data_IF_678858948406
#
_entry.id   IF_678858948406
#
_cell.length_a   1.000
_cell.length_b   1.000
_cell.length_c   1.000
_cell.angle_alpha   90.00
_cell.angle_beta   90.00
_cell.angle_gamma   90.00
#
_symmetry.space_group_name_H-M   'P 1'
#
loop_
_entity.id
_entity.type
_entity.pdbx_description
1 polymer ?
#
# COMPACT_ATOMS: atom_id res chain seq x y z
N UNK A 1 -17.43 -13.67 -31.30
CA UNK A 1 -16.64 -12.82 -31.11
C UNK A 1 -16.57 -11.49 -31.07
N UNK A 2 -17.14 -11.03 -30.03
CA UNK A 2 -17.22 -9.43 -29.40
C UNK A 2 -16.02 -9.29 -28.05
N UNK A 3 -15.92 -10.44 -28.18
CA UNK A 3 -15.12 -10.86 -26.06
C UNK A 3 -13.64 -10.38 -26.31
N UNK A 4 -13.06 -10.25 -27.76
CA UNK A 4 -11.62 -10.31 -27.30
C UNK A 4 -11.22 -8.59 -27.47
N UNK A 5 -11.95 -7.62 -27.64
CA UNK A 5 -11.55 -5.69 -27.99
C UNK A 5 -11.30 -5.74 -26.54
N UNK A 6 -10.82 -6.61 -25.63
CA UNK A 6 -10.46 -6.30 -23.91
C UNK A 6 -9.06 -5.41 -23.67
N UNK A 7 -8.62 -5.70 -24.11
CA UNK A 7 -6.73 -4.64 -24.61
C UNK A 7 -6.35 -3.95 -25.53
N UNK A 8 -6.55 -2.93 -25.14
CA UNK A 8 -6.69 -1.43 -25.83
C UNK A 8 -4.69 -1.74 -26.49
N UNK A 9 -4.15 -0.76 -27.12
CA UNK A 9 -3.09 -1.39 -27.72
C UNK A 9 -1.74 -0.96 -26.66
N UNK A 10 -1.03 -1.83 -26.81
CA UNK A 10 -0.16 -1.63 -25.17
C UNK A 10 1.39 -1.27 -25.93
N UNK A 11 2.60 -1.17 -25.28
CA UNK A 11 3.64 -0.63 -25.33
C UNK A 11 4.31 -1.86 -25.08
N UNK A 12 5.31 -2.15 -26.68
CA UNK A 12 6.41 -3.09 -26.47
C UNK A 12 7.18 -3.41 -25.20
N UNK A 13 7.29 -2.50 -24.74
CA UNK A 13 7.96 -2.57 -23.35
C UNK A 13 7.16 -3.26 -22.24
N UNK A 14 5.80 -3.02 -22.16
CA UNK A 14 4.43 -3.46 -21.54
C UNK A 14 4.68 -5.13 -21.23
N UNK A 15 4.79 -5.40 -22.82
CA UNK A 15 4.16 -6.96 -22.72
C UNK A 15 5.54 -7.61 -22.76
N UNK A 16 6.45 -6.74 -23.05
CA UNK A 16 8.30 -7.32 -23.07
C UNK A 16 8.15 -8.01 -21.30
N UNK A 17 7.98 -6.77 -20.92
CA UNK A 17 7.99 -7.25 -18.90
C UNK A 17 7.46 -8.41 -18.80
N UNK A 18 5.66 -7.95 -18.94
CA UNK A 18 4.94 -9.02 -18.96
C UNK A 18 5.51 -10.27 -19.30
N UNK A 19 5.67 -10.61 -20.41
CA UNK A 19 6.28 -11.91 -20.84
C UNK A 19 7.70 -12.10 -20.18
N UNK A 20 8.38 -11.55 -19.66
CA UNK A 20 9.73 -11.75 -19.25
C UNK A 20 10.67 -12.22 -20.55
N UNK A 21 10.38 -11.25 -21.66
CA UNK A 21 10.85 -11.46 -22.79
C UNK A 21 11.33 -10.32 -23.25
N UNK A 22 12.76 -10.25 -24.29
CA UNK A 22 13.12 -8.84 -24.20
C UNK A 22 11.78 -7.97 -25.14
N UNK A 23 11.66 -7.14 -25.78
CA UNK A 23 11.35 -6.19 -27.09
C UNK A 23 11.39 -6.54 -28.14
N UNK A 24 12.64 -6.95 -28.48
CA UNK A 24 13.01 -7.61 -30.08
C UNK A 24 12.12 -9.12 -29.74
N UNK A 25 12.45 -9.74 -29.40
CA UNK A 25 11.80 -11.08 -29.04
C UNK A 25 9.73 -11.00 -28.94
N UNK A 26 9.51 -10.11 -28.34
CA UNK A 26 8.02 -9.73 -28.24
C UNK A 26 7.83 -9.49 -29.56
N UNK A 27 8.89 -8.39 -30.25
CA UNK A 27 8.40 -7.83 -31.62
C UNK A 27 8.26 -8.98 -32.57
N UNK A 28 9.09 -9.57 -32.26
CA UNK A 28 9.83 -10.58 -33.84
C UNK A 28 8.49 -11.75 -33.28
N UNK A 29 7.90 -12.06 -32.13
CA UNK A 29 6.93 -13.23 -32.14
C UNK A 29 5.44 -12.24 -32.78
N UNK A 30 5.21 -10.85 -32.59
CA UNK A 30 4.31 -10.38 -32.80
C UNK A 30 3.58 -10.64 -34.36
N UNK A 31 5.08 -10.34 -34.77
CA UNK A 31 4.95 -10.36 -36.64
C UNK A 31 4.68 -11.42 -36.92
N UNK A 32 5.47 -12.80 -36.26
CA UNK A 32 5.30 -14.12 -36.68
C UNK A 32 3.30 -14.52 -36.84
N UNK A 33 2.75 -13.81 -35.71
CA UNK A 33 1.41 -14.29 -35.49
C UNK A 33 0.72 -13.57 -36.35
N UNK A 34 0.89 -12.14 -36.30
CA UNK A 34 -0.07 -11.11 -37.16
C UNK A 34 0.46 -10.36 -38.22
N UNK A 35 1.52 -10.82 -38.73
CA UNK A 35 2.46 -9.95 -39.66
C UNK A 35 3.13 -8.80 -39.21
N UNK A 36 3.69 -8.03 -40.67
CA UNK A 36 4.65 -6.36 -39.96
C UNK A 36 3.38 -5.64 -39.64
N UNK A 37 1.95 -5.82 -39.32
CA UNK A 37 0.95 -4.85 -39.04
C UNK A 37 1.00 -5.14 -37.26
N UNK A 38 1.95 -6.15 -37.28
CA UNK A 38 1.37 -6.07 -35.52
C UNK A 38 2.02 -5.30 -34.64
N UNK A 39 3.56 -4.37 -35.22
CA UNK A 39 3.81 -3.48 -34.53
C UNK A 39 4.39 -2.26 -35.13
N UNK A 40 3.56 -1.19 -34.48
CA UNK A 40 3.51 0.26 -34.97
C UNK A 40 3.81 1.10 -34.01
N UNK A 41 5.07 1.63 -34.70
CA UNK A 41 6.01 2.68 -33.69
C UNK A 41 6.07 2.14 -32.15
N UNK A 42 6.75 0.96 -32.11
CA UNK A 42 6.87 0.64 -30.73
C UNK A 42 5.65 0.19 -29.86
N UNK A 43 4.84 0.08 -29.89
CA UNK A 43 3.09 -0.30 -29.78
C UNK A 43 2.38 -1.65 -30.57
N UNK A 44 2.12 -2.36 -29.81
CA UNK A 44 1.43 -3.72 -30.29
C UNK A 44 -0.16 -3.34 -30.51
N UNK A 45 -0.43 -4.21 -32.03
CA UNK A 45 -1.62 -4.32 -32.01
C UNK A 45 -2.78 -4.98 -31.22
N UNK A 46 -4.06 -4.52 -31.06
CA UNK A 46 -4.70 -5.72 -29.54
C UNK A 46 -4.90 -6.95 -30.27
N UNK A 47 -4.81 -7.01 -31.21
CA UNK A 47 -5.01 -8.59 -31.60
C UNK A 47 -3.40 -9.22 -31.17
N UNK A 48 -2.70 -8.72 -31.88
CA UNK A 48 -1.25 -9.35 -31.06
C UNK A 48 -0.78 -9.50 -30.04
N UNK A 49 -1.31 -8.55 -29.05
CA UNK A 49 -1.38 -8.38 -27.73
C UNK A 49 -2.20 -9.91 -27.04
N UNK A 50 -3.34 -9.92 -27.74
CA UNK A 50 -4.15 -11.10 -27.94
C UNK A 50 -3.45 -12.56 -27.77
N UNK A 51 -2.84 -12.46 -29.10
CA UNK A 51 -2.26 -13.80 -29.61
C UNK A 51 -1.22 -13.99 -28.69
N UNK A 52 0.11 -12.92 -28.53
CA UNK A 52 1.20 -13.20 -27.33
C UNK A 52 0.57 -13.59 -25.99
N UNK A 53 -0.21 -12.99 -25.47
CA UNK A 53 -0.81 -13.68 -23.82
C UNK A 53 -1.14 -14.77 -24.19
N UNK A 54 -2.14 -15.59 -25.39
CA UNK A 54 -2.27 -16.83 -25.24
C UNK A 54 -1.50 -17.94 -26.00
N UNK A 55 -0.03 -17.36 -26.48
CA UNK A 55 0.96 -17.98 -26.42
C UNK A 55 1.67 -18.07 -25.61
N UNK A 56 1.19 -17.79 -23.83
CA UNK A 56 2.06 -17.94 -22.99
C UNK A 56 1.47 -18.76 -22.75
N UNK A 57 1.80 -20.51 -21.80
CA UNK A 57 1.93 -21.44 -21.46
C UNK A 57 0.50 -21.57 -20.61
N UNK A 58 -0.54 -21.87 -20.44
CA UNK A 58 -1.70 -21.70 -19.53
C UNK A 58 -0.87 -21.33 -18.18
N UNK A 59 -0.33 -20.65 -17.11
CA UNK A 59 -0.14 -20.40 -15.89
C UNK A 59 -0.44 -21.98 -15.23
N UNK A 60 0.35 -22.51 -14.81
CA UNK A 60 0.27 -24.00 -14.23
C UNK A 60 -1.16 -23.82 -13.36
N UNK A 61 -2.23 -25.02 -13.28
CA UNK A 61 -3.18 -24.84 -12.14
C UNK A 61 -3.11 -24.09 -10.85
N UNK A 62 -3.53 -23.22 -10.29
CA UNK A 62 -3.26 -23.08 -9.36
C UNK A 62 -3.25 -23.86 -8.15
N UNK A 63 -4.36 -25.08 -8.28
CA UNK A 63 -4.35 -26.50 -7.27
C UNK A 63 -2.83 -26.69 -7.18
N UNK A 64 -2.13 -26.53 -8.50
CA UNK A 64 -0.59 -27.49 -7.79
C UNK A 64 0.18 -26.61 -7.75
N UNK A 65 0.10 -25.17 -7.37
CA UNK A 65 1.00 -24.13 -6.69
C UNK A 65 0.31 -24.34 -5.01
N UNK A 66 -1.02 -24.80 -4.53
CA UNK A 66 -1.51 -24.95 -3.72
C UNK A 66 -0.13 -26.12 -3.20
N UNK A 67 -0.98 -27.26 -3.67
CA UNK A 67 -0.38 -28.41 -2.95
C UNK A 67 1.00 -28.25 -2.94
N UNK A 68 1.62 -27.01 -3.89
CA UNK A 68 3.11 -27.24 -3.72
C UNK A 68 3.74 -26.17 -2.06
N UNK A 69 2.55 -25.36 -2.10
CA UNK A 69 2.74 -24.56 -1.08
C UNK A 69 2.29 -25.64 0.51
N UNK A 70 1.51 -26.16 0.13
CA UNK A 70 1.07 -27.21 1.52
C UNK A 70 2.08 -28.29 1.94
N UNK A 71 2.66 -28.56 1.21
CA UNK A 71 3.99 -29.53 0.74
C UNK A 71 5.00 -29.02 1.38
N UNK A 72 5.45 -27.96 1.17
CA UNK A 72 6.67 -26.30 1.19
C UNK A 72 6.38 -26.31 3.27
N UNK A 73 5.54 -26.58 3.85
CA UNK A 73 5.13 -26.59 5.18
C UNK A 73 5.26 -27.48 6.34
N UNK A 74 4.56 -28.78 5.55
CA UNK A 74 4.71 -30.30 5.52
C UNK A 74 6.27 -30.71 5.37
N UNK A 75 6.92 -30.24 4.65
CA UNK A 75 8.52 -30.39 4.91
C UNK A 75 9.38 -29.72 5.94
N UNK A 76 8.88 -28.40 6.32
CA UNK A 76 9.35 -27.60 7.23
C UNK A 76 8.86 -27.99 9.18
N UNK A 77 7.49 -28.56 8.84
CA UNK A 77 7.09 -29.58 10.01
C UNK A 77 8.08 -30.86 10.13
N UNK A 78 8.35 -31.68 9.65
CA UNK A 78 8.96 -32.70 9.39
C UNK A 78 10.58 -32.47 10.08
N UNK A 79 11.16 -30.86 9.29
CA UNK A 79 12.46 -30.76 10.00
C UNK A 79 12.57 -30.37 11.63
N UNK A 80 11.27 -30.51 12.53
CA UNK A 80 11.73 -30.03 13.57
C UNK A 80 11.58 -28.78 14.05
N UNK A 81 11.33 -28.00 13.57
CA UNK A 81 11.37 -26.85 13.96
C UNK A 81 10.17 -26.36 14.60
N UNK A 82 10.64 -25.80 15.83
CA UNK A 82 9.35 -24.93 17.11
C UNK A 82 8.57 -24.05 15.85
N UNK A 83 8.82 -23.71 15.16
CA UNK A 83 8.09 -22.41 13.99
C UNK A 83 7.53 -22.74 12.98
N UNK A 84 7.72 -24.31 12.52
CA UNK A 84 7.32 -25.01 11.30
C UNK A 84 6.24 -24.03 10.43
N UNK A 85 5.52 -23.84 11.43
CA UNK A 85 3.93 -22.80 10.68
C UNK A 85 3.85 -21.81 10.23
N UNK A 86 4.94 -21.07 10.23
CA UNK A 86 5.42 -19.51 9.87
C UNK A 86 7.13 -19.60 9.03
N UNK A 87 7.02 -19.13 7.91
CA UNK A 87 8.25 -19.03 7.70
C UNK A 87 8.87 -18.19 7.16
N UNK A 88 10.09 -17.16 7.06
CA UNK A 88 10.54 -16.06 6.22
C UNK A 88 10.40 -16.40 4.41
N UNK A 89 9.55 -15.64 3.56
CA UNK A 89 9.62 -15.82 2.35
C UNK A 89 10.84 -16.59 1.46
N UNK A 90 12.22 -16.51 1.58
CA UNK A 90 13.39 -16.59 1.67
C UNK A 90 13.28 -18.28 1.62
N UNK A 91 12.96 -18.74 2.74
CA UNK A 91 12.98 -20.00 3.16
C UNK A 91 11.99 -20.70 2.22
N UNK A 92 10.40 -20.53 2.46
CA UNK A 92 9.88 -21.27 1.56
C UNK A 92 10.45 -21.21 0.07
N UNK A 93 10.54 -20.29 -1.10
CA UNK A 93 11.06 -20.26 -1.64
C UNK A 93 12.34 -21.22 -1.88
N UNK A 94 13.43 -21.32 -0.98
CA UNK A 94 13.84 -22.75 -1.02
C UNK A 94 13.46 -24.00 -0.59
N UNK A 95 12.19 -24.26 0.29
CA UNK A 95 11.61 -25.32 -0.08
C UNK A 95 10.71 -25.80 -0.86
N UNK A 96 10.40 -24.82 -1.82
CA UNK A 96 9.56 -24.90 -3.19
C UNK A 96 10.38 -25.20 -4.28
N UNK A 97 11.92 -24.71 -4.11
CA UNK A 97 12.83 -25.10 -5.21
C UNK A 97 13.35 -26.50 -4.49
N UNK A 98 13.40 -27.15 -3.67
CA UNK A 98 13.55 -28.37 -3.41
C UNK A 98 12.46 -29.68 -3.43
N UNK A 99 11.25 -29.58 -3.41
CA UNK A 99 10.16 -29.70 -3.54
C UNK A 99 9.85 -29.98 -5.19
N UNK A 100 10.54 -29.41 -6.01
CA UNK A 100 10.63 -29.38 -7.35
C UNK A 100 11.90 -29.30 -7.99
N UNK A 101 12.84 -30.09 -7.59
CA UNK A 101 14.36 -30.69 -7.80
C UNK A 101 14.95 -28.95 -8.73
N UNK A 102 14.67 -28.00 -8.22
CA UNK A 102 14.99 -26.64 -8.47
C UNK A 102 14.37 -25.98 -9.53
N UNK A 103 13.38 -26.10 -10.15
CA UNK A 103 12.59 -26.10 -11.29
C UNK A 103 11.39 -25.39 -11.09
N UNK A 104 11.01 -24.80 -9.84
CA UNK A 104 10.00 -23.88 -9.19
C UNK A 104 10.51 -22.29 -9.79
N UNK A 105 9.46 -21.59 -10.54
CA UNK A 105 9.61 -20.39 -11.09
C UNK A 105 8.25 -19.65 -10.93
N UNK A 106 8.08 -18.32 -10.36
CA UNK A 106 6.82 -18.08 -10.02
C UNK A 106 5.63 -17.66 -11.44
N UNK A 107 6.47 -17.49 -12.46
CA UNK A 107 6.00 -17.21 -13.67
C UNK A 107 5.03 -18.04 -14.44
N UNK A 108 5.57 -19.51 -13.69
CA UNK A 108 4.42 -20.37 -14.41
C UNK A 108 3.34 -20.72 -13.48
N UNK A 109 2.91 -19.83 -12.79
CA UNK A 109 1.92 -19.62 -11.37
C UNK A 109 1.26 -18.32 -12.10
N UNK A 110 1.55 -17.20 -12.92
CA UNK A 110 1.57 -16.33 -13.24
C UNK A 110 1.95 -14.89 -12.06
N UNK A 111 2.88 -15.31 -11.60
CA UNK A 111 3.03 -14.33 -10.35
C UNK A 111 4.66 -13.75 -10.91
N UNK A 112 4.78 -12.74 -11.16
CA UNK A 112 5.98 -12.17 -11.17
C UNK A 112 7.16 -12.00 -10.24
N UNK A 113 6.68 -12.21 -9.32
CA UNK A 113 7.44 -12.47 -7.87
C UNK A 113 7.28 -13.64 -6.94
N UNK A 114 7.98 -14.21 -5.74
CA UNK A 114 7.70 -15.21 -4.56
C UNK A 114 6.29 -14.58 -3.68
N UNK A 115 6.86 -13.38 -3.33
CA UNK A 115 5.98 -12.46 -3.13
C UNK A 115 4.45 -12.18 -3.79
N UNK A 116 4.32 -12.10 -5.03
CA UNK A 116 2.85 -12.31 -5.66
C UNK A 116 2.54 -13.63 -5.75
N UNK A 117 3.38 -14.61 -5.82
CA UNK A 117 2.99 -16.07 -6.04
C UNK A 117 2.14 -16.31 -4.60
N UNK A 118 2.55 -16.20 -3.44
CA UNK A 118 2.21 -16.06 -1.99
C UNK A 118 0.79 -15.32 -2.01
N UNK A 119 0.71 -13.95 -2.39
CA UNK A 119 -0.53 -13.57 -2.48
C UNK A 119 -1.91 -14.05 -3.08
N UNK A 120 -1.52 -15.30 -4.28
CA UNK A 120 -2.54 -15.64 -5.11
C UNK A 120 -3.04 -16.92 -3.85
N UNK A 121 -2.91 -17.04 -2.65
CA UNK A 121 -3.14 -18.31 -1.92
C UNK A 121 -3.84 -17.39 -0.79
N UNK A 122 -4.64 -16.38 -0.54
CA UNK A 122 -5.11 -15.49 0.59
C UNK A 122 -5.51 -16.82 1.62
N UNK A 123 -6.52 -17.30 1.46
CA UNK A 123 -7.20 -18.98 2.06
C UNK A 123 -6.34 -19.86 2.48
N UNK A 124 -4.49 -20.21 2.21
CA UNK A 124 -3.87 -20.71 2.27
C UNK A 124 -2.77 -20.34 3.38
N UNK A 125 -2.59 -19.14 2.76
CA UNK A 125 -1.27 -18.21 3.50
C UNK A 125 -1.89 -16.86 4.22
N UNK A 126 -0.74 -16.66 5.56
CA UNK A 126 -1.07 -15.01 5.60
C UNK A 126 0.52 -14.52 5.83
N UNK A 127 0.48 -13.23 5.23
CA UNK A 127 1.66 -12.70 5.22
C UNK A 127 1.86 -12.02 6.35
N UNK A 128 2.91 -12.12 7.10
CA UNK A 128 3.42 -10.75 8.02
C UNK A 128 4.28 -9.86 8.06
N UNK A 129 4.28 -8.75 7.82
CA UNK A 129 4.89 -7.72 7.92
C UNK A 129 4.75 -6.80 6.37
N UNK A 130 5.52 -5.35 6.17
CA UNK A 130 5.55 -4.96 5.41
C UNK A 130 6.71 -5.09 3.93
N UNK A 131 8.02 -5.71 4.05
CA UNK A 131 9.46 -5.81 4.12
C UNK A 131 9.30 -7.29 3.12
N UNK A 132 10.47 -7.28 1.60
CA UNK A 132 11.09 -8.38 1.04
C UNK A 132 11.24 -9.53 1.83
N UNK A 133 11.67 -9.26 3.53
CA UNK A 133 12.02 -9.99 4.59
C UNK A 133 11.33 -10.64 5.48
N UNK A 134 9.56 -10.64 5.45
CA UNK A 134 8.66 -11.00 5.75
C UNK A 134 8.77 -12.62 6.31
N UNK A 135 7.73 -12.56 6.87
CA UNK A 135 7.09 -14.56 6.82
C UNK A 135 6.06 -14.78 6.93
N UNK A 136 5.69 -15.30 6.42
CA UNK A 136 4.73 -16.43 5.48
C UNK A 136 4.21 -17.44 6.32
N UNK A 137 2.97 -17.13 6.97
CA UNK A 137 2.22 -18.27 7.70
C UNK A 137 1.36 -19.40 7.09
N UNK A 138 1.07 -20.43 7.34
CA UNK A 138 -0.18 -21.60 6.96
C UNK A 138 -1.06 -21.08 7.92
N UNK A 139 -2.45 -21.04 7.16
CA UNK A 139 -3.86 -20.90 7.90
C UNK A 139 -4.12 -22.65 7.55
N UNK A 140 -4.20 -23.21 8.47
CA UNK A 140 -4.61 -25.21 8.49
C UNK A 140 -6.09 -24.94 8.88
N UNK A 141 -6.59 -25.31 8.46
CA UNK A 141 -8.27 -25.26 8.35
C UNK A 141 -8.64 -26.20 10.11
N UNK A 142 -8.25 -27.39 9.88
CA UNK A 142 -8.45 -27.99 11.36
C UNK A 142 -7.35 -27.45 12.58
N UNK A 143 -6.71 -26.74 12.57
CA UNK A 143 -6.56 -25.61 13.52
C UNK A 143 -6.96 -23.97 13.75
N UNK A 144 -7.79 -24.03 12.52
CA UNK A 144 -8.73 -22.34 13.38
C UNK A 144 -9.84 -22.70 13.48
N UNK A 145 -9.74 -22.59 15.04
CA UNK A 145 -10.75 -21.69 15.62
C UNK A 145 -10.89 -20.53 15.09
N UNK A 146 -11.95 -20.09 14.29
CA UNK A 146 -12.28 -19.59 13.32
C UNK A 146 -11.74 -17.86 13.49
N UNK A 147 -10.49 -17.78 12.09
CA UNK A 147 -9.75 -16.52 12.26
C UNK A 147 -10.29 -16.70 11.03
N UNK A 148 -11.51 -14.83 11.55
CA UNK A 148 -12.10 -14.06 10.98
C UNK A 148 -11.22 -12.51 10.54
N UNK A 149 -9.94 -12.57 10.53
CA UNK A 149 -9.06 -12.01 9.67
C UNK A 149 -8.21 -11.50 8.66
N UNK A 150 -9.19 -12.05 7.83
CA UNK A 150 -9.48 -11.67 6.34
C UNK A 150 -10.53 -10.90 5.46
N UNK A 151 -11.49 -10.79 6.55
CA UNK A 151 -12.56 -9.73 6.49
C UNK A 151 -12.17 -8.46 6.56
N UNK A 152 -11.09 -8.16 7.46
CA UNK A 152 -10.43 -6.72 7.88
C UNK A 152 -9.33 -5.85 6.00
N UNK A 153 -9.26 -6.78 5.12
CA UNK A 153 -9.03 -5.47 4.18
C UNK A 153 -10.15 -4.97 3.59
N UNK A 154 -11.51 -5.02 3.87
CA UNK A 154 -12.45 -3.94 4.04
C UNK A 154 -12.94 -2.93 4.98
N UNK A 155 -11.89 -2.91 6.26
CA UNK A 155 -11.86 -1.90 6.90
C UNK A 155 -11.57 -0.49 6.98
N UNK A 156 -11.51 -0.09 5.36
CA UNK A 156 -10.85 1.37 5.23
C UNK A 156 -12.35 1.98 4.00
N UNK A 157 -13.43 1.89 4.80
CA UNK A 157 -14.25 2.31 3.87
C UNK A 157 -13.94 3.47 3.45
N UNK A 158 -13.58 4.50 3.66
CA UNK A 158 -12.84 5.59 4.22
C UNK A 158 -11.37 5.84 2.67
N UNK A 159 -10.76 4.69 2.48
CA UNK A 159 -10.01 4.60 1.78
C UNK A 159 -8.48 5.40 2.11
N UNK A 160 -7.58 5.07 0.78
CA UNK A 160 -6.34 5.89 1.47
C UNK A 160 -6.37 6.93 1.36
N UNK A 161 -7.09 7.73 1.67
CA UNK A 161 -7.32 9.50 1.97
C UNK A 161 -7.00 9.90 3.20
N UNK A 162 -6.96 10.94 3.73
CA UNK A 162 -6.69 11.90 5.42
C UNK A 162 -7.61 12.68 5.13
N UNK A 163 -8.45 12.28 6.36
CA UNK A 163 -9.50 13.46 6.82
C UNK A 163 -8.89 15.13 6.37
N UNK A 164 -9.61 15.73 5.94
CA UNK A 164 -9.12 17.24 6.22
C UNK A 164 -8.25 17.61 7.35
N UNK A 165 -7.12 18.30 7.36
CA UNK A 165 -6.30 19.01 8.51
C UNK A 165 -6.97 19.39 9.47
N UNK A 166 -8.03 20.14 8.86
CA UNK A 166 -9.02 21.35 9.99
C UNK A 166 -9.97 20.60 10.72
N UNK A 167 -10.61 19.67 10.17
CA UNK A 167 -11.41 18.69 10.45
C UNK A 167 -11.04 17.69 11.68
N UNK A 168 -10.10 16.81 11.16
CA UNK A 168 -9.34 16.22 11.62
C UNK A 168 -8.98 17.18 13.32
N UNK A 169 -8.36 18.13 13.20
CA UNK A 169 -7.91 18.96 14.65
C UNK A 169 -8.99 19.11 15.38
N UNK A 170 -10.35 19.65 15.03
CA UNK A 170 -11.38 19.99 15.35
C UNK A 170 -11.88 18.76 16.18
N UNK A 171 -11.74 17.48 15.71
CA UNK A 171 -12.49 16.12 16.38
C UNK A 171 -11.82 15.94 17.48
N UNK A 172 -10.44 16.27 17.00
CA UNK A 172 -9.25 15.16 17.90
C UNK A 172 -8.83 15.93 19.03
N UNK A 173 -8.73 17.15 18.94
CA UNK A 173 -7.81 17.95 19.80
C UNK A 173 -8.79 18.39 21.19
N UNK A 174 -8.86 17.43 21.66
CA UNK A 174 -9.64 17.40 23.25
C UNK A 174 -9.03 18.02 24.10
N UNK A 175 -7.61 17.76 24.06
CA UNK A 175 -6.26 18.56 24.85
C UNK A 175 -6.23 20.30 24.87
N UNK A 176 -6.62 20.98 24.25
CA UNK A 176 -6.39 21.84 24.22
C UNK A 176 -7.05 22.78 24.59
N UNK A 177 -8.21 22.29 25.24
CA UNK A 177 -9.36 22.87 25.66
C UNK A 177 -9.99 23.92 24.49
N UNK A 178 -9.73 24.08 23.00
CA UNK A 178 -10.31 24.84 22.30
C UNK A 178 -11.51 24.54 21.90
N UNK A 179 -13.13 25.28 21.16
CA UNK A 179 -13.52 24.71 20.82
C UNK A 179 -13.46 25.11 19.53
N UNK A 180 -13.76 24.16 18.65
CA UNK A 180 -13.86 24.75 16.86
C UNK A 180 -14.94 25.17 16.57
N UNK A 181 -14.97 25.91 15.64
CA UNK A 181 -16.61 26.26 14.76
C UNK A 181 -16.28 26.11 13.38
N UNK A 182 -17.39 26.29 12.55
CA UNK A 182 -17.11 25.63 11.44
C UNK A 182 -17.77 26.87 10.49
N UNK A 183 -16.77 27.60 10.09
CA UNK A 183 -16.61 28.72 8.98
C UNK A 183 -17.05 28.75 7.70
N UNK A 184 -18.63 28.45 7.77
CA UNK A 184 -19.58 28.09 6.59
C UNK A 184 -18.59 29.28 5.34
N UNK A 185 -18.55 30.42 5.37
CA UNK A 185 -17.99 31.00 4.34
C UNK A 185 -16.90 31.23 4.19
N UNK A 186 -15.92 30.27 4.74
CA UNK A 186 -14.38 29.90 4.73
C UNK A 186 -14.32 28.00 4.26
N UNK A 187 -15.58 27.84 4.55
CA UNK A 187 -15.65 25.82 4.04
C UNK A 187 -14.60 25.47 5.04
N UNK A 188 -14.36 26.13 6.05
CA UNK A 188 -13.38 25.53 6.81
C UNK A 188 -13.44 25.50 8.78
N UNK A 189 -13.04 24.63 9.25
CA UNK A 189 -12.86 24.45 11.12
C UNK A 189 -11.83 25.10 11.31
N UNK A 190 -12.10 26.25 12.50
CA UNK A 190 -11.46 27.35 12.83
C UNK A 190 -11.62 26.97 14.41
N UNK A 191 -10.44 27.54 15.48
CA UNK A 191 -10.02 27.40 16.38
C UNK A 191 -11.21 29.11 16.36
N UNK A 192 -12.11 28.50 17.63
CA UNK A 192 -13.13 29.36 17.87
C UNK A 192 -12.87 30.43 19.51
N UNK A 193 -12.45 31.62 19.52
CA UNK A 193 -11.84 32.25 20.64
C UNK A 193 -12.83 32.34 21.46
N UNK A 194 -14.02 32.62 20.88
CA UNK A 194 -14.98 34.05 21.79
C UNK A 194 -16.22 32.51 21.19
N UNK A 195 -17.01 31.80 22.54
CA UNK A 195 -18.12 31.08 23.03
C UNK A 195 -18.89 31.74 22.98
N UNK A 196 -19.44 32.82 22.31
CA UNK A 196 -21.02 33.89 22.14
C UNK A 196 -21.01 34.11 20.76
N UNK A 197 -20.11 33.79 19.81
CA UNK A 197 -20.10 34.29 18.20
C UNK A 197 -20.95 32.56 17.49
N UNK A 198 -22.01 32.81 16.91
CA UNK A 198 -23.08 32.33 16.63
C UNK A 198 -22.43 31.24 15.72
N UNK A 199 -21.31 30.52 15.75
CA UNK A 199 -21.08 29.42 14.95
C UNK A 199 -21.12 27.81 15.20
N UNK A 200 -21.51 27.28 14.17
CA UNK A 200 -21.67 25.92 14.63
C UNK A 200 -20.34 25.29 15.19
N UNK A 201 -20.54 24.88 16.40
CA UNK A 201 -19.49 24.07 16.69
C UNK A 201 -19.54 22.24 16.22
N UNK A 202 -18.11 22.38 15.92
CA UNK A 202 -17.73 21.21 15.33
C UNK A 202 -17.78 20.36 16.39
N UNK A 203 -17.97 18.52 16.35
CA UNK A 203 -18.12 18.05 17.50
C UNK A 203 -16.85 17.48 17.94
N UNK A 204 -16.20 18.04 19.14
CA UNK A 204 -14.66 17.49 19.65
C UNK A 204 -14.90 16.40 20.35
N UNK A 205 -14.14 15.46 20.26
CA UNK A 205 -14.12 13.99 21.61
C UNK A 205 -13.87 14.36 22.37
N UNK A 206 -14.32 14.06 23.60
CA UNK A 206 -13.48 14.35 24.92
C UNK A 206 -12.37 12.94 25.51
N UNK A 207 -12.06 13.07 26.79
CA UNK A 207 -10.85 12.12 27.04
C UNK A 207 -11.68 10.80 27.47
N UNK A 208 -13.00 10.26 27.99
CA UNK A 208 -13.56 9.75 28.13
C UNK A 208 -13.86 8.45 26.53
N UNK A 209 -14.87 9.74 25.63
CA UNK A 209 -14.81 9.09 24.78
C UNK A 209 -13.64 8.49 24.09
N UNK A 210 -12.69 9.18 23.98
CA UNK A 210 -11.21 8.40 23.44
C UNK A 210 -11.00 7.24 23.85
N UNK A 211 -10.60 7.16 25.38
CA UNK A 211 -10.85 5.66 26.46
C UNK A 211 -11.83 4.99 25.47
N UNK A 212 -13.30 5.30 25.71
CA UNK A 212 -13.85 4.40 25.10
C UNK A 212 -13.29 3.76 23.26
N UNK A 213 -13.16 4.57 22.78
CA UNK A 213 -12.54 4.26 21.43
C UNK A 213 -11.36 3.06 21.54
N UNK A 214 -10.86 3.49 22.05
CA UNK A 214 -9.66 2.59 22.69
C UNK A 214 -9.87 0.79 22.90
N UNK A 215 -10.84 0.98 23.97
CA UNK A 215 -11.72 -0.22 24.23
C UNK A 215 -12.24 -0.95 23.22
N UNK A 216 -13.14 -0.43 22.13
CA UNK A 216 -13.71 -1.41 21.25
C UNK A 216 -12.91 -1.38 20.21
N UNK A 217 -11.71 -0.58 19.82
CA UNK A 217 -10.54 -0.79 19.14
C UNK A 217 -9.65 -1.92 19.55
N UNK A 218 -9.88 -2.44 20.62
CA UNK A 218 -8.80 -3.41 21.56
C UNK A 218 -9.83 -5.18 21.25
N UNK A 219 -11.10 -4.99 21.35
CA UNK A 219 -12.26 -5.58 21.37
C UNK A 219 -12.42 -6.20 19.88
N UNK A 220 -12.43 -5.42 18.84
CA UNK A 220 -12.40 -5.41 17.84
C UNK A 220 -11.22 -6.35 16.93
N UNK A 221 -10.22 -6.92 17.93
CA UNK A 221 -9.15 -7.72 17.49
C UNK A 221 -9.36 -9.35 17.76
N UNK A 222 -9.73 -9.84 16.91
CA UNK A 222 -10.13 -11.37 17.32
C UNK A 222 -8.80 -11.79 17.87
N UNK A 223 -7.81 -11.84 17.91
CA UNK A 223 -6.91 -12.55 18.65
C UNK A 223 -5.40 -11.26 18.45
N UNK A 224 -5.66 -11.52 20.24
CA UNK A 224 -4.35 -10.58 20.98
C UNK A 224 -3.16 -11.66 21.38
N UNK A 225 -2.22 -11.50 21.31
CA UNK A 225 -0.78 -12.45 21.58
C UNK A 225 -1.16 -11.97 23.01
N UNK A 226 -1.05 -12.88 23.80
CA UNK A 226 -0.57 -12.85 25.48
C UNK A 226 0.22 -11.64 26.16
N UNK A 227 1.30 -11.63 24.88
CA UNK A 227 2.48 -10.44 25.01
C UNK A 227 1.97 -9.09 24.57
N UNK A 228 0.80 -9.12 23.90
CA UNK A 228 0.66 -7.90 23.69
C UNK A 228 -1.08 -7.69 24.24
N UNK A 229 -1.29 -8.51 24.53
CA UNK A 229 -2.76 -8.34 25.84
C UNK A 229 -2.47 -7.28 26.85
N UNK A 230 -1.06 -7.18 27.78
CA UNK A 230 -0.65 -6.24 28.84
C UNK A 230 -0.71 -5.32 28.34
N UNK A 231 0.21 -5.15 27.20
CA UNK A 231 0.48 -3.96 26.64
C UNK A 231 -0.77 -2.69 26.16
N UNK A 232 -1.68 -3.37 25.72
CA UNK A 232 -3.24 -3.09 25.00
C UNK A 232 -3.68 -2.54 26.77
N UNK A 233 -4.19 -3.18 27.07
CA UNK A 233 -4.78 -2.98 28.41
C UNK A 233 -3.96 -1.86 28.93
N UNK A 234 -2.60 -1.72 29.30
CA UNK A 234 -1.62 -0.65 30.05
C UNK A 234 -2.05 0.78 28.61
N UNK A 235 -2.34 0.57 27.27
CA UNK A 235 -2.59 1.43 26.46
C UNK A 235 -3.81 2.13 26.29
N UNK A 236 -4.79 1.81 26.59
CA UNK A 236 -6.28 1.75 26.58
C UNK A 236 -6.12 2.38 28.07
N UNK A 237 -5.50 2.05 28.84
CA UNK A 237 -6.01 2.89 30.61
C UNK A 237 -4.88 4.27 30.77
N UNK A 238 -4.41 4.71 30.04
CA UNK A 238 -2.95 5.55 29.66
C UNK A 238 -3.33 6.55 29.08
N UNK A 239 -2.16 7.51 28.94
CA UNK A 239 -2.90 8.80 27.92
C UNK A 239 -1.88 8.57 27.11
N UNK A 240 -1.94 7.15 26.44
CA UNK A 240 -0.94 6.85 25.42
C UNK A 240 -1.25 7.37 24.28
N UNK A 241 0.29 7.76 23.73
CA UNK A 241 0.36 8.50 22.19
C UNK A 241 0.45 7.00 21.09
N UNK A 242 0.06 6.98 20.00
CA UNK A 242 -0.51 6.35 19.05
C UNK A 242 1.33 5.00 19.14
N UNK A 243 2.45 6.15 19.73
CA UNK A 243 3.76 5.83 19.67
C UNK A 243 3.50 4.30 20.71
N UNK A 244 3.18 4.41 21.70
CA UNK A 244 2.73 3.70 22.44
C UNK A 244 2.40 1.97 21.98
N UNK A 245 1.34 1.83 21.21
CA UNK A 245 0.91 0.76 20.67
C UNK A 245 1.95 -0.42 19.61
N UNK A 246 1.86 -1.28 20.00
CA UNK A 246 2.79 -2.24 18.88
C UNK A 246 2.67 -1.99 17.61
N UNK A 247 3.60 -1.98 16.77
CA UNK A 247 4.32 -1.59 15.49
C UNK A 247 3.02 -1.82 14.61
N UNK A 248 2.42 -3.38 14.74
CA UNK A 248 1.85 -4.07 13.76
C UNK A 248 0.27 -3.18 13.97
N UNK A 249 -0.83 -2.75 15.10
CA UNK A 249 -1.23 -2.14 15.56
C UNK A 249 -1.91 -0.51 15.40
N UNK A 250 -0.61 -0.35 15.12
CA UNK A 250 -0.43 1.51 14.86
C UNK A 250 -1.38 1.88 13.22
N UNK A 251 -1.71 0.99 12.01
CA UNK A 251 -2.20 1.09 11.06
C UNK A 251 -3.76 0.91 10.93
N UNK A 252 -3.82 -0.02 11.70
CA UNK A 252 -5.50 -0.50 12.28
C UNK A 252 -6.26 0.52 13.01
N UNK A 253 -5.13 1.14 14.22
CA UNK A 253 -5.86 2.31 15.30
C UNK A 253 -6.05 3.15 14.30
N UNK A 254 -5.30 3.58 13.39
CA UNK A 254 -5.51 5.37 13.01
C UNK A 254 -6.57 4.75 11.87
N UNK A 255 -6.60 3.72 11.30
CA UNK A 255 -8.25 2.83 10.12
C UNK A 255 -9.06 3.41 11.35
N UNK A 256 -9.32 2.72 12.31
CA UNK A 256 -10.20 3.19 13.46
C UNK A 256 -10.48 4.20 13.64
N UNK A 257 -9.93 4.82 14.06
CA UNK A 257 -9.89 6.80 14.00
C UNK A 257 -10.35 7.26 13.09
N UNK A 258 -10.31 7.32 12.15
CA UNK A 258 -10.83 7.89 10.58
C UNK A 258 -11.83 7.31 10.45
N UNK A 259 -12.08 6.28 10.21
CA UNK A 259 -13.76 5.50 10.46
C UNK A 259 -14.37 6.73 11.27
N UNK A 260 -14.33 6.31 12.61
CA UNK A 260 -14.73 6.82 13.62
C UNK A 260 -15.31 8.82 13.39
N UNK A 261 -13.89 9.54 13.27
CA UNK A 261 -13.94 10.81 12.58
C UNK A 261 -14.83 11.26 11.54
N UNK A 262 -14.84 10.32 10.32
CA UNK A 262 -15.47 10.36 9.07
C UNK A 262 -16.99 10.24 9.42
N UNK A 263 -17.34 9.11 10.54
CA UNK A 263 -18.52 8.96 10.88
C UNK A 263 -19.24 9.98 11.66
N UNK A 264 -18.24 10.69 12.40
CA UNK A 264 -19.11 12.03 13.44
C UNK A 264 -19.10 13.25 12.98
N UNK A 265 -18.15 13.28 11.81
CA UNK A 265 -18.28 14.10 10.57
C UNK A 265 -19.62 14.62 10.16
N UNK A 266 -19.83 13.62 9.45
CA UNK A 266 -20.90 13.13 8.43
C UNK A 266 -22.26 13.47 9.59
N UNK A 267 -22.11 12.63 10.39
CA UNK A 267 -23.47 13.04 11.28
C UNK A 267 -23.76 14.57 11.47
N UNK A 268 -22.49 15.05 11.47
CA UNK A 268 -22.71 16.57 12.10
C UNK A 268 -23.02 17.62 11.19
N UNK A 269 -22.71 17.36 9.77
CA UNK A 269 -23.38 18.27 8.91
C UNK A 269 -24.47 17.82 8.83
N UNK A 270 -25.28 16.38 8.33
CA UNK A 270 -26.24 16.37 8.35
C UNK A 270 -27.53 16.85 9.39
N UNK A 271 -27.10 16.42 10.68
CA UNK A 271 -27.71 17.46 11.58
C UNK A 271 -27.72 18.76 11.86
N UNK A 272 -26.53 19.44 10.93
CA UNK A 272 -26.62 20.87 11.00
C UNK A 272 -27.14 21.45 9.71
N UNK A 273 -27.88 20.50 9.23
CA UNK A 273 -28.18 21.19 7.85
C UNK A 273 -27.51 21.77 6.46
N UNK A 274 -25.89 20.81 6.68
CA UNK A 274 -25.15 21.59 6.00
C UNK A 274 -24.82 20.59 5.26
N UNK A 275 -24.17 20.66 3.70
CA UNK A 275 -23.85 20.13 3.06
C UNK A 275 -22.59 19.60 3.69
N UNK A 276 -21.95 18.09 3.12
CA UNK A 276 -20.73 17.41 3.59
C UNK A 276 -19.88 17.94 2.81
N UNK A 277 -18.71 18.32 2.65
CA UNK A 277 -17.45 19.03 2.21
C UNK A 277 -17.04 18.02 1.17
N UNK A 278 -16.87 18.01 0.06
CA UNK A 278 -16.70 17.08 -1.10
C UNK A 278 -15.12 16.27 -1.23
N UNK A 279 -14.19 17.40 -0.10
CA UNK A 279 -12.87 17.42 0.49
C UNK A 279 -13.06 16.62 1.69
N UNK A 280 -14.29 15.95 2.35
CA UNK A 280 -13.77 15.28 3.49
C UNK A 280 -13.13 14.54 4.03
N UNK A 281 -12.75 13.84 2.58
CA UNK A 281 -11.21 12.85 2.35
C UNK A 281 -10.28 13.20 1.62
N UNK A 282 -9.29 13.99 2.05
CA UNK A 282 -8.27 14.45 1.24
C UNK A 282 -7.72 13.18 0.66
N UNK A 283 -7.60 12.95 -0.48
CA UNK A 283 -7.17 12.07 -1.11
C UNK A 283 -5.24 12.87 -0.94
N UNK A 284 -4.53 12.36 -0.85
CA UNK A 284 -3.41 13.26 -0.65
C UNK A 284 -2.84 13.53 -2.17
N UNK A 285 -2.71 14.76 -2.92
CA UNK A 285 -2.26 15.24 -3.80
C UNK A 285 -0.83 14.73 -3.52
N UNK A 286 0.18 14.82 -4.78
CA UNK A 286 1.32 14.58 -4.25
C UNK A 286 2.16 15.32 -3.90
N UNK A 287 2.78 15.27 -2.70
CA UNK A 287 3.56 16.52 -2.36
C UNK A 287 4.19 17.70 -3.18
N UNK A 288 3.20 18.31 -3.37
CA UNK A 288 3.50 19.54 -4.29
C UNK A 288 4.86 20.13 -3.43
N UNK A 289 6.40 19.93 -3.67
CA UNK A 289 7.18 20.17 -2.80
C UNK A 289 7.05 21.96 -2.80
N UNK A 290 7.21 22.81 -1.84
CA UNK A 290 6.92 23.88 -1.28
C UNK A 290 8.24 24.45 -1.84
N UNK A 291 8.09 25.21 -3.05
CA UNK A 291 8.68 25.97 -4.06
C UNK A 291 10.26 26.52 -3.54
N UNK A 292 9.87 26.89 -2.25
CA UNK A 292 11.64 27.15 -1.38
C UNK A 292 12.44 25.94 -0.69
N UNK A 293 11.35 25.14 -0.63
CA UNK A 293 12.98 23.29 -0.53
C UNK A 293 13.46 23.28 -1.51
N UNK A 294 12.93 23.48 -2.49
CA UNK A 294 13.70 22.86 -3.93
C UNK A 294 14.60 23.90 -3.99
N UNK A 295 14.48 25.49 -4.00
CA UNK A 295 15.34 26.29 -4.29
C UNK A 295 16.37 26.78 -3.23
N UNK A 296 15.91 26.02 -1.72
CA UNK A 296 17.04 25.85 -0.81
C UNK A 296 17.97 25.22 -0.49
N UNK A 297 17.27 23.44 -1.31
CA UNK A 297 18.49 22.13 -1.79
C UNK A 297 19.10 22.62 -3.21
N UNK A 298 18.65 23.60 -4.50
CA UNK A 298 19.16 23.87 -5.32
C UNK A 298 20.37 24.78 -4.55
N UNK A 299 20.53 25.71 -4.02
CA UNK A 299 21.45 26.92 -3.70
C UNK A 299 22.58 26.04 -2.73
N UNK A 300 22.29 24.75 -1.72
CA UNK A 300 23.08 24.01 -1.37
C UNK A 300 23.80 22.74 -2.31
N UNK A 301 23.48 22.45 -2.98
CA UNK A 301 23.54 21.87 -4.50
C UNK A 301 24.74 22.56 -5.31
N UNK A 302 24.39 23.71 -5.47
CA UNK A 302 25.80 24.73 -6.09
C UNK A 302 27.12 24.27 -4.98
N UNK A 303 26.39 25.01 -4.11
CA UNK A 303 27.38 25.33 -3.37
C UNK A 303 28.71 23.94 -2.84
N UNK A 304 27.70 22.40 -2.73
CA UNK A 304 28.22 21.51 -2.45
C UNK A 304 29.25 21.36 -4.49
N UNK A 305 28.44 21.16 -5.31
CA UNK A 305 29.62 21.30 -6.68
C UNK A 305 30.51 22.32 -6.84
N UNK A 306 30.53 24.03 -6.19
CA UNK A 306 31.47 24.53 -6.88
C UNK A 306 32.90 24.15 -5.50
N UNK A 307 32.63 23.56 -3.84
CA UNK A 307 33.25 22.71 -3.67
C UNK A 307 34.47 21.77 -3.92
N UNK A 308 33.75 21.09 -4.96
CA UNK A 308 34.57 19.91 -5.01
C UNK A 308 35.43 19.91 -5.78
N UNK A 309 36.77 18.96 -5.53
CA UNK A 309 37.76 18.82 -6.98
C UNK A 309 37.05 18.23 -7.94
N UNK A 310 37.81 18.59 -9.06
CA UNK A 310 37.73 17.62 -10.64
C UNK A 310 37.56 16.04 -10.09
N UNK A 311 38.51 15.19 -9.47
CA UNK A 311 37.85 14.03 -9.37
C UNK A 311 36.89 14.10 -8.63
N UNK A 312 36.45 14.55 -7.53
CA UNK A 312 34.97 14.57 -7.05
C UNK A 312 34.09 14.71 -8.07
N UNK A 313 33.92 15.43 -8.95
CA UNK A 313 32.95 15.96 -9.79
C UNK A 313 32.97 14.76 -10.99
N UNK A 314 34.12 14.30 -11.04
CA UNK A 314 33.63 12.88 -12.20
C UNK A 314 33.23 11.97 -11.43
N UNK A 315 33.05 11.99 -9.70
CA UNK A 315 32.28 10.27 -9.67
C UNK A 315 31.45 10.75 -9.41
N UNK A 316 30.73 11.98 -9.52
CA UNK A 316 29.50 12.41 -9.52
C UNK A 316 28.03 11.65 -10.27
N UNK A 317 27.26 10.89 -9.77
CA UNK A 317 26.50 10.36 -10.93
C UNK A 317 25.17 11.16 -10.88
N UNK A 318 24.66 11.31 -12.13
CA UNK A 318 23.36 12.28 -12.39
C UNK A 318 22.70 11.48 -13.33
N UNK A 319 21.62 11.22 -12.59
CA UNK A 319 20.19 10.51 -13.46
C UNK A 319 20.60 11.21 -14.71
N UNK A 320 20.15 10.48 -15.89
CA UNK A 320 19.82 10.53 -17.05
C UNK A 320 18.68 11.65 -17.56
N UNK A 321 17.87 11.40 -17.09
CA UNK A 321 16.91 12.22 -16.83
C UNK A 321 17.05 13.64 -16.59
N UNK A 322 17.87 14.55 -15.39
CA UNK A 322 18.33 15.44 -15.30
C UNK A 322 19.25 15.95 -16.29
N UNK A 323 20.09 15.51 -17.19
CA UNK A 323 20.66 15.10 -18.23
C UNK A 323 20.21 15.99 -19.53
N UNK A 324 18.94 15.13 -19.70
CA UNK A 324 18.34 15.52 -21.13
C UNK A 324 17.40 16.62 -20.54
N UNK A 325 17.15 17.72 -19.56
CA UNK A 325 16.74 18.83 -19.30
C UNK A 325 17.80 19.60 -19.69
N UNK A 326 18.74 19.76 -19.22
CA UNK A 326 19.57 20.75 -19.70
C UNK A 326 19.98 20.94 -20.71
N UNK A 327 19.71 22.20 -21.59
CA UNK A 327 20.19 22.53 -22.77
C UNK A 327 21.51 22.84 -22.57
N UNK A 328 22.59 22.31 -22.89
CA UNK A 328 24.37 22.74 -22.91
C UNK A 328 24.00 24.05 -24.33
N UNK A 329 23.82 25.10 -23.96
CA UNK A 329 23.69 26.16 -24.85
C UNK A 329 25.37 25.79 -25.11
N UNK A 330 25.50 25.83 -25.85
CA UNK A 330 27.37 26.19 -26.95
C UNK A 330 27.10 27.69 -27.24
N UNK A 331 27.83 28.39 -25.87
CA UNK A 331 28.33 29.59 -26.17
C UNK A 331 29.81 29.22 -25.91
N UNK A 332 30.19 28.90 -26.85
CA UNK A 332 31.85 28.95 -27.62
C UNK A 332 31.84 30.07 -28.76
#
# INVERSE_FOLDING_TARGET
MEELARFGRASLAQVAELMGRSEEQVAEAAVRLEGDGAVVRGMLAASAVTALISEVEPARPLQDAEALLRNAFRLARENAKADWASMAVPVLKNRLLQLTDGTFREKDFGAPSIWHFVTLFPGLVACEGVRPSERVRLREPELIETDDRDESAELDPVGKGRIRDDLWRAVFDYRSGKTYAWDETRGRASDHADPDSAGIRVPTITAAELRTLRQEFVRTQETVSEHDAARLAEWVDGAGATAALPRFYRPLWNAHLKSHAADRLRTFFIQAGLDVPSDLIAHASPPTAPVSDVEHARRRAHAYIDAMTGEELGRLSIELSVIARVRISDEG
#
